data_IF_401485259109
#
_entry.id   IF_401485259109
#
_cell.length_a   1.000
_cell.length_b   1.000
_cell.length_c   1.000
_cell.angle_alpha   90.00
_cell.angle_beta   90.00
_cell.angle_gamma   90.00
#
_symmetry.space_group_name_H-M   'P 1'
#
loop_
_entity.id
_entity.type
_entity.pdbx_description
1 polymer ?
#
# COMPACT_ATOMS: atom_id res chain seq x y z
N UNK A 1 6.10 6.54 10.97
CA UNK A 1 7.17 6.94 11.09
C UNK A 1 7.70 7.62 9.95
N UNK A 2 8.19 6.68 8.99
CA UNK A 2 8.94 7.42 7.92
C UNK A 2 8.76 9.07 7.41
N UNK A 3 7.43 9.00 7.32
CA UNK A 3 6.71 10.34 6.29
C UNK A 3 6.82 11.91 7.56
N UNK A 4 7.36 10.98 8.96
CA UNK A 4 7.39 12.21 9.88
C UNK A 4 9.29 12.26 10.56
N UNK A 5 10.17 11.53 10.19
CA UNK A 5 11.60 11.85 10.19
C UNK A 5 12.03 12.78 8.70
N UNK A 6 11.21 12.59 7.95
CA UNK A 6 11.68 13.04 6.24
C UNK A 6 12.78 13.03 5.92
N UNK A 7 13.19 11.87 6.33
CA UNK A 7 14.65 11.64 5.48
C UNK A 7 15.55 12.16 4.50
N UNK A 8 14.94 12.26 3.23
CA UNK A 8 14.82 12.89 2.05
C UNK A 8 14.52 14.27 1.61
N UNK A 9 15.24 15.13 0.91
CA UNK A 9 15.09 16.23 0.12
C UNK A 9 13.81 16.22 -0.55
N UNK A 10 13.11 15.81 -1.14
CA UNK A 10 12.27 14.99 -1.59
C UNK A 10 11.61 13.79 -2.25
N UNK A 11 10.30 13.57 -2.21
CA UNK A 11 10.08 12.29 -2.43
C UNK A 11 9.67 11.40 -0.89
N UNK A 12 9.49 12.05 -0.10
CA UNK A 12 9.60 11.22 1.53
C UNK A 12 7.69 10.68 1.36
N UNK A 13 6.91 11.29 0.77
CA UNK A 13 5.30 10.71 1.11
C UNK A 13 5.69 9.41 -0.24
N UNK A 14 5.93 9.14 -1.34
CA UNK A 14 6.48 8.48 -2.44
C UNK A 14 6.88 7.42 -1.72
N UNK A 15 8.04 7.61 -1.33
CA UNK A 15 8.82 6.62 -0.54
C UNK A 15 8.27 5.78 0.64
N UNK A 16 7.80 6.27 1.51
CA UNK A 16 6.91 6.00 2.88
C UNK A 16 5.91 4.95 2.40
N UNK A 17 5.15 5.13 1.33
CA UNK A 17 4.03 4.45 0.72
C UNK A 17 4.34 3.48 0.32
N UNK A 18 5.87 2.96 -0.55
CA UNK A 18 6.45 1.90 -1.31
C UNK A 18 7.29 1.12 -0.20
N UNK A 19 7.87 1.61 0.79
CA UNK A 19 8.03 1.01 2.07
C UNK A 19 7.22 0.34 2.81
N UNK A 20 5.79 0.72 2.68
CA UNK A 20 4.57 0.71 3.91
C UNK A 20 4.25 -1.00 2.94
N UNK A 21 4.48 -1.01 1.49
CA UNK A 21 3.92 -2.05 0.68
C UNK A 21 4.74 -3.22 0.72
N UNK A 22 6.20 -2.87 1.08
CA UNK A 22 6.75 -4.13 1.57
C UNK A 22 6.08 -5.14 2.05
N UNK A 23 5.81 -5.14 3.39
CA UNK A 23 4.86 -6.49 3.99
C UNK A 23 3.81 -6.97 3.76
N UNK A 24 2.85 -6.04 2.97
CA UNK A 24 2.56 -6.57 2.25
C UNK A 24 2.61 -7.47 1.05
N UNK A 25 3.24 -6.84 0.18
CA UNK A 25 3.45 -8.00 -0.64
C UNK A 25 4.29 -9.26 -0.67
N UNK A 26 4.95 -9.37 0.75
CA UNK A 26 5.59 -10.23 1.23
C UNK A 26 4.72 -11.09 1.86
N UNK A 27 3.13 -10.93 2.23
CA UNK A 27 2.50 -11.53 2.96
C UNK A 27 1.79 -12.29 1.40
N UNK A 28 1.80 -12.11 0.33
CA UNK A 28 1.02 -12.14 -0.52
C UNK A 28 -0.19 -11.27 -1.41
N UNK A 29 -0.01 -10.30 -0.71
CA UNK A 29 -1.34 -9.51 -1.34
C UNK A 29 -0.68 -8.53 -2.27
N UNK A 30 -1.86 -8.05 -2.59
CA UNK A 30 -0.84 -6.90 -3.71
C UNK A 30 -1.20 -5.32 -2.97
N UNK A 31 -0.07 -4.73 -3.60
CA UNK A 31 -0.18 -3.43 -2.69
C UNK A 31 -1.48 -2.60 -2.39
N UNK A 32 -1.40 -1.95 -1.73
CA UNK A 32 -2.57 -0.76 -1.32
C UNK A 32 -1.99 0.45 -1.94
N UNK A 33 -3.39 0.49 -3.00
CA UNK A 33 -2.83 1.75 -4.17
C UNK A 33 -4.31 2.23 -3.75
N UNK A 34 -3.78 4.10 -3.83
CA UNK A 34 -4.57 5.13 -3.18
C UNK A 34 -4.49 5.71 -4.58
N UNK A 35 -5.85 5.47 -5.25
CA UNK A 35 -6.62 6.43 -6.03
C UNK A 35 -6.35 7.73 -6.00
N UNK A 36 -5.98 8.52 -7.74
CA UNK A 36 -5.92 9.66 -7.01
C UNK A 36 -6.86 10.66 -6.93
N UNK A 37 -8.05 10.24 -6.86
CA UNK A 37 -9.26 10.88 -6.27
C UNK A 37 -9.51 10.85 -4.85
N UNK A 38 -8.50 10.33 -3.90
CA UNK A 38 -8.43 9.87 -2.67
C UNK A 38 -7.31 10.31 -2.31
N UNK A 39 -6.56 11.09 -2.63
CA UNK A 39 -5.24 11.49 -2.25
C UNK A 39 -5.25 12.29 -1.53
N UNK A 40 -6.05 13.81 -1.64
CA UNK A 40 -6.40 14.65 -0.12
C UNK A 40 -6.98 13.73 0.46
N UNK A 41 -8.15 12.79 0.69
CA UNK A 41 -8.21 12.39 1.72
C UNK A 41 -6.96 11.39 2.79
N UNK A 42 -6.08 11.07 2.25
CA UNK A 42 -5.24 10.19 2.50
C UNK A 42 -4.28 11.08 3.11
N UNK A 43 -3.79 12.55 2.60
CA UNK A 43 -3.26 13.65 2.89
C UNK A 43 -3.95 13.73 4.33
N UNK A 44 -4.49 14.81 4.41
CA UNK A 44 -5.77 15.09 5.54
C UNK A 44 -5.31 14.05 6.52
N UNK A 45 -5.79 12.42 6.47
CA UNK A 45 -5.78 11.51 7.42
C UNK A 45 -4.32 11.75 8.15
N UNK A 46 -3.14 11.60 7.65
CA UNK A 46 -2.16 12.25 7.65
C UNK A 46 -1.82 13.38 8.40
N UNK A 47 -1.82 14.21 8.65
CA UNK A 47 -2.19 15.48 8.90
C UNK A 47 -2.50 15.29 10.03
N UNK A 48 -4.17 14.94 10.47
CA UNK A 48 -4.83 15.04 11.71
C UNK A 48 -3.99 13.60 12.56
N UNK A 49 -3.59 13.10 11.83
CA UNK A 49 -2.83 11.80 12.99
C UNK A 49 -1.52 12.73 13.14
N UNK A 50 -0.77 13.63 12.43
CA UNK A 50 -0.29 14.25 12.96
C UNK A 50 0.47 15.24 13.65
N UNK A 51 -1.09 16.11 13.39
CA UNK A 51 -1.29 16.97 14.55
C UNK A 51 -2.10 16.58 15.99
N UNK A 52 -2.42 15.32 16.15
CA UNK A 52 -3.12 14.59 17.39
C UNK A 52 -1.88 14.28 18.21
N UNK A 53 -0.83 13.92 17.37
CA UNK A 53 0.69 13.30 17.95
C UNK A 53 1.25 14.86 18.70
N UNK A 54 1.13 15.90 18.28
CA UNK A 54 1.72 16.73 18.41
C UNK A 54 3.41 16.91 18.75
N UNK A 55 4.13 17.35 19.09
CA UNK A 55 5.68 17.49 18.79
C UNK A 55 6.29 16.39 19.25
N UNK A 56 7.47 15.74 18.74
CA UNK A 56 8.10 14.06 18.87
C UNK A 56 9.46 14.64 19.70
N UNK A 57 9.35 13.74 21.19
CA UNK A 57 10.69 14.27 21.92
C UNK A 57 10.70 12.24 22.38
N UNK A 58 11.92 12.45 23.22
CA UNK A 58 12.46 11.07 23.26
C UNK A 58 11.69 9.82 23.96
N UNK A 59 10.77 10.37 24.75
CA UNK A 59 10.05 9.41 25.68
C UNK A 59 8.38 9.30 24.46
N UNK A 60 8.15 9.82 23.38
CA UNK A 60 7.03 9.86 22.81
C UNK A 60 6.91 8.46 22.11
N UNK A 61 5.90 7.71 22.25
CA UNK A 61 5.36 6.96 21.52
C UNK A 61 5.09 7.03 20.02
N UNK A 62 5.93 6.77 19.12
CA UNK A 62 5.56 6.92 17.68
C UNK A 62 4.51 6.69 17.00
N UNK A 63 4.06 5.78 17.28
CA UNK A 63 2.48 5.21 17.21
C UNK A 63 1.58 5.09 18.36
N UNK A 64 1.25 6.47 18.33
CA UNK A 64 0.34 6.18 19.84
C UNK A 64 -1.27 6.08 19.18
N UNK A 65 -1.90 4.96 19.74
CA UNK A 65 -3.27 4.22 19.32
C UNK A 65 -4.11 6.04 20.13
N UNK A 66 -4.80 6.05 18.79
CA UNK A 66 -5.79 7.33 18.70
C UNK A 66 -7.03 7.42 17.57
N UNK A 67 -8.40 8.03 17.73
CA UNK A 67 -9.33 7.69 16.64
C UNK A 67 -8.40 8.33 15.01
N UNK A 68 -7.52 9.20 15.08
CA UNK A 68 -6.95 9.01 13.98
C UNK A 68 -6.50 7.86 13.33
N UNK A 69 -5.58 7.32 14.25
CA UNK A 69 -4.95 6.23 13.60
C UNK A 69 -6.05 4.98 13.20
N UNK A 70 -7.10 5.16 13.94
CA UNK A 70 -8.23 4.17 13.25
C UNK A 70 -8.84 4.50 12.03
N UNK A 71 -9.00 6.00 12.13
CA UNK A 71 -9.58 6.40 10.53
C UNK A 71 -8.79 6.44 9.61
N UNK A 72 -7.13 6.34 9.53
CA UNK A 72 -6.25 5.94 8.84
C UNK A 72 -5.87 4.74 8.75
N UNK A 73 -6.09 3.45 9.71
CA UNK A 73 -6.40 2.37 9.06
C UNK A 73 -7.40 1.99 8.48
N UNK A 74 -8.73 2.31 8.94
CA UNK A 74 -9.96 1.96 7.96
C UNK A 74 -9.77 2.78 6.74
N UNK A 75 -9.25 3.53 6.35
CA UNK A 75 -9.11 4.12 4.83
C UNK A 75 -8.00 3.29 3.94
N UNK A 76 -6.98 2.61 4.27
CA UNK A 76 -6.22 2.01 4.45
C UNK A 76 -6.61 0.61 4.01
N UNK A 77 -6.99 0.36 4.78
CA UNK A 77 -8.40 -1.07 4.40
C UNK A 77 -9.17 -1.29 3.34
N UNK A 78 -10.12 0.08 3.23
CA UNK A 78 -11.33 0.15 2.23
C UNK A 78 -9.81 0.50 0.59
N UNK A 79 -9.03 1.02 0.43
CA UNK A 79 -8.01 0.98 -0.54
C UNK A 79 -7.57 -0.11 -0.78
N UNK A 80 -7.19 -1.33 0.05
CA UNK A 80 -6.72 -2.57 -0.54
C UNK A 80 -7.90 -3.58 -0.82
N UNK A 81 -9.21 -3.12 -0.21
CA UNK A 81 -10.13 -3.99 -0.94
C UNK A 81 -10.66 -3.37 -2.59
N UNK A 82 -10.28 -2.34 -2.92
CA UNK A 82 -10.02 -1.50 -4.21
C UNK A 82 -8.91 -2.99 -5.21
N UNK A 83 -7.75 -2.31 -4.27
CA UNK A 83 -6.59 -3.24 -5.19
C UNK A 83 -6.68 -4.95 -5.00
N UNK A 84 -7.56 -5.48 -4.43
CA UNK A 84 -7.76 -7.19 -4.07
C UNK A 84 -9.52 -7.26 -5.40
N UNK A 85 -10.47 -5.97 -5.41
CA UNK A 85 -10.56 -6.23 -6.44
C UNK A 85 -10.13 -6.12 -8.38
N UNK A 86 -9.08 -5.27 -8.16
CA UNK A 86 -8.57 -5.18 -9.78
C UNK A 86 -8.03 -6.62 -9.41
N UNK A 87 -7.36 -7.13 -8.89
CA UNK A 87 -6.47 -8.48 -9.24
C UNK A 87 -7.33 -9.67 -9.31
N UNK A 88 -8.76 -9.84 -8.43
CA UNK A 88 -9.52 -11.11 -8.65
C UNK A 88 -10.33 -10.91 -10.04
N UNK A 89 -10.77 -9.59 -10.74
CA UNK A 89 -11.23 -8.97 -11.80
C UNK A 89 -9.94 -9.88 -13.09
N UNK A 90 -8.89 -9.57 -12.70
CA UNK A 90 -7.81 -9.83 -14.09
C UNK A 90 -7.51 -11.00 -13.80
N UNK A 91 -7.27 -12.14 -12.56
CA UNK A 91 -7.43 -13.25 -13.05
C UNK A 91 -8.78 -14.04 -13.41
N UNK A 92 -9.99 -13.41 -13.31
CA UNK A 92 -11.27 -14.10 -14.02
C UNK A 92 -10.70 -13.93 -15.34
N UNK A 93 -10.05 -13.08 -15.93
CA UNK A 93 -10.26 -12.52 -16.96
C UNK A 93 -9.06 -13.12 -18.08
N UNK A 94 -7.92 -13.78 -17.35
CA UNK A 94 -6.90 -14.81 -17.48
C UNK A 94 -7.79 -15.87 -17.51
N UNK A 95 -8.19 -16.74 -16.44
CA UNK A 95 -9.10 -17.81 -16.83
C UNK A 95 -9.90 -17.94 -17.97
N UNK A 96 -10.63 -17.16 -18.13
CA UNK A 96 -11.78 -17.17 -19.56
C UNK A 96 -11.08 -16.97 -20.93
N UNK A 97 -9.64 -16.69 -21.05
CA UNK A 97 -8.78 -16.22 -21.87
C UNK A 97 -8.13 -17.60 -22.32
N UNK A 98 -7.61 -18.06 -21.21
CA UNK A 98 -6.84 -19.25 -21.29
C UNK A 98 -8.19 -20.62 -21.77
N UNK A 99 -9.09 -20.84 -21.15
CA UNK A 99 -10.07 -21.34 -21.71
C UNK A 99 -10.35 -21.55 -23.04
N UNK A 100 -10.65 -20.42 -23.85
CA UNK A 100 -10.58 -20.03 -25.02
C UNK A 100 -9.91 -20.43 -25.88
N UNK A 101 -8.22 -20.72 -25.45
CA UNK A 101 -7.02 -20.96 -26.19
C UNK A 101 -6.49 -22.65 -25.40
N UNK A 102 -6.81 -23.33 -25.52
CA UNK A 102 -6.50 -24.76 -24.60
C UNK A 102 -5.29 -25.08 -26.03
N UNK A 103 -3.78 -25.03 -25.50
CA UNK A 103 -2.89 -24.95 -26.54
C UNK A 103 -1.46 -24.52 -26.49
N UNK A 104 -1.17 -23.33 -26.00
CA UNK A 104 0.19 -23.01 -25.73
C UNK A 104 0.09 -22.64 -24.01
N UNK A 105 0.80 -23.84 -23.43
CA UNK A 105 1.57 -23.35 -22.01
C UNK A 105 2.69 -22.19 -22.29
N UNK A 106 2.40 -21.17 -21.76
CA UNK A 106 3.84 -20.33 -21.23
C UNK A 106 4.76 -21.16 -21.09
N UNK A 107 5.98 -21.38 -21.67
CA UNK A 107 7.39 -22.01 -21.01
C UNK A 107 7.24 -20.55 -20.20
N UNK A 108 7.81 -21.39 -18.44
CA UNK A 108 8.08 -20.97 -17.10
C UNK A 108 9.36 -20.14 -17.51
N UNK A 109 8.86 -18.99 -18.17
CA UNK A 109 10.67 -18.05 -17.68
C UNK A 109 11.00 -18.13 -16.04
N UNK A 110 12.14 -19.12 -16.18
CA UNK A 110 12.61 -18.88 -14.87
C UNK A 110 13.51 -17.75 -14.66
N UNK A 111 12.83 -16.53 -14.04
CA UNK A 111 13.60 -15.93 -13.37
C UNK A 111 14.92 -15.74 -12.35
N UNK A 112 15.99 -16.43 -12.86
CA UNK A 112 17.10 -16.52 -12.39
C UNK A 112 17.55 -14.87 -11.41
N UNK A 113 16.99 -14.88 -10.35
CA UNK A 113 17.73 -13.44 -9.08
C UNK A 113 19.10 -14.49 -9.25
N UNK A 114 20.00 -13.95 -9.42
CA UNK A 114 21.34 -14.11 -9.26
C UNK A 114 21.48 -13.08 -8.39
N UNK A 115 22.04 -13.83 -7.46
CA UNK A 115 22.54 -12.93 -5.86
C UNK A 115 23.93 -12.27 -6.29
#
# INVERSE_FOLDING_TARGET
ALVLIHPFCDGNGRMARLVANVPVLRAGFPPILIPHERRDDYIHLLSAYKLAQGELDDDTCLLPENQQLYEFVRFCRLSMRVSMAVVASALERQKARNRQTPGKLPEKGRFRVEV
#
